data_IF_206793418478
#
_entry.id   IF_206793418478
#
_cell.length_a   1.000
_cell.length_b   1.000
_cell.length_c   1.000
_cell.angle_alpha   90.00
_cell.angle_beta   90.00
_cell.angle_gamma   90.00
#
_symmetry.space_group_name_H-M   'P 1'
#
loop_
_entity.id
_entity.type
_entity.pdbx_description
1 polymer ?
#
# COMPACT_ATOMS: atom_id res chain seq x y z
N UNK A 1 3.00 10.63 -15.23
CA UNK A 1 3.61 11.80 -15.18
C UNK A 1 4.73 11.15 -13.79
N UNK A 2 4.29 10.95 -12.55
CA UNK A 2 5.17 10.25 -11.95
C UNK A 2 6.68 9.26 -12.17
N UNK A 3 6.16 8.50 -12.92
CA UNK A 3 6.88 7.76 -12.96
C UNK A 3 7.99 8.05 -14.24
N UNK A 4 7.51 8.85 -15.14
CA UNK A 4 8.62 9.28 -16.53
C UNK A 4 10.06 10.29 -15.48
N UNK A 5 9.14 10.54 -13.86
CA UNK A 5 9.45 12.09 -13.49
C UNK A 5 10.88 11.06 -12.60
N UNK A 6 9.85 10.04 -11.72
CA UNK A 6 11.45 9.13 -11.51
C UNK A 6 12.23 8.44 -12.48
N UNK A 7 11.69 8.19 -13.41
CA UNK A 7 12.77 7.43 -14.27
C UNK A 7 14.12 8.54 -14.82
N UNK A 8 13.58 9.97 -15.18
CA UNK A 8 14.13 11.07 -15.42
C UNK A 8 15.53 11.02 -14.34
N UNK A 9 14.78 11.09 -13.15
CA UNK A 9 15.74 11.39 -11.53
C UNK A 9 17.00 9.92 -11.97
N UNK A 10 16.39 9.20 -11.50
CA UNK A 10 17.35 7.98 -11.94
C UNK A 10 18.20 8.32 -12.66
N UNK A 11 17.80 8.03 -14.02
CA UNK A 11 19.34 7.77 -15.21
C UNK A 11 19.93 9.29 -14.85
N UNK A 12 19.54 10.66 -14.49
CA UNK A 12 20.17 11.58 -14.42
C UNK A 12 21.14 11.29 -13.20
N UNK A 13 21.18 10.39 -11.99
CA UNK A 13 21.77 10.11 -10.71
C UNK A 13 22.64 9.04 -11.34
N UNK A 14 22.25 8.19 -12.26
CA UNK A 14 23.09 7.10 -12.43
C UNK A 14 24.22 7.34 -13.38
N UNK A 15 23.10 8.53 -14.87
CA UNK A 15 24.39 8.76 -15.84
C UNK A 15 25.52 10.27 -15.95
N UNK A 16 24.48 11.10 -15.15
CA UNK A 16 25.14 12.31 -14.99
C UNK A 16 26.28 12.44 -13.48
N UNK A 17 25.46 12.02 -12.37
CA UNK A 17 25.78 12.33 -11.17
C UNK A 17 27.35 10.83 -10.91
N UNK A 18 27.17 9.97 -11.69
CA UNK A 18 27.70 8.67 -11.10
C UNK A 18 27.11 7.59 -10.14
N UNK A 19 26.20 7.73 -9.56
CA UNK A 19 25.69 6.65 -8.63
C UNK A 19 25.20 5.51 -8.86
N UNK A 20 25.63 4.87 -8.14
CA UNK A 20 25.35 3.29 -8.35
C UNK A 20 23.57 3.89 -7.47
N UNK A 21 22.39 3.51 -8.86
CA UNK A 21 21.11 4.18 -8.63
C UNK A 21 20.30 2.27 -8.50
N UNK A 22 19.69 2.05 -7.12
CA UNK A 22 19.05 0.91 -7.42
C UNK A 22 17.43 1.13 -7.27
N UNK A 23 16.51 1.58 -8.07
CA UNK A 23 14.94 1.74 -7.68
C UNK A 23 14.50 1.03 -8.31
N UNK A 24 14.21 1.15 -6.80
CA UNK A 24 12.42 -0.04 -6.17
C UNK A 24 11.21 0.59 -6.88
N UNK A 25 10.71 0.04 -7.36
CA UNK A 25 9.13 0.06 -7.24
C UNK A 25 7.90 -0.88 -7.18
N UNK A 26 6.67 -0.31 -6.17
CA UNK A 26 5.95 -1.38 -6.29
C UNK A 26 5.00 -1.21 -6.89
N UNK A 27 4.56 -2.72 -6.84
CA UNK A 27 2.96 -3.18 -7.87
C UNK A 27 1.86 -2.92 -6.57
N UNK A 28 0.87 -2.43 -6.42
CA UNK A 28 -0.10 -2.90 -5.69
C UNK A 28 -1.34 -3.72 -6.35
N UNK A 29 -0.69 -4.88 -6.32
CA UNK A 29 -0.98 -6.10 -6.98
C UNK A 29 -2.75 -6.76 -6.30
N UNK A 30 -3.02 -6.12 -5.17
CA UNK A 30 -4.08 -6.22 -4.43
C UNK A 30 -4.36 -5.14 -3.27
N UNK A 31 -5.61 -4.71 -3.82
CA UNK A 31 -6.45 -3.28 -2.94
C UNK A 31 -8.25 -3.83 -3.22
N UNK A 32 -8.68 -2.93 -2.25
CA UNK A 32 -10.12 -3.08 -2.30
C UNK A 32 -10.55 -2.49 -3.33
N UNK A 33 -10.23 -1.91 -4.52
CA UNK A 33 -10.39 -1.24 -5.76
C UNK A 33 -10.59 -2.63 -6.77
N UNK A 34 -9.39 -3.29 -6.36
CA UNK A 34 -9.18 -4.47 -7.49
C UNK A 34 -10.32 -5.06 -7.42
N UNK A 35 -10.49 -5.66 -5.94
CA UNK A 35 -11.47 -7.00 -5.77
C UNK A 35 -12.82 -6.50 -6.25
N UNK A 36 -13.06 -5.16 -5.92
CA UNK A 36 -14.53 -4.47 -6.28
C UNK A 36 -14.70 -4.56 -7.64
N UNK A 37 -13.99 -4.13 -8.19
CA UNK A 37 -13.09 -4.58 -9.95
C UNK A 37 -13.46 -5.58 -10.50
N UNK A 38 -12.65 -6.28 -9.77
CA UNK A 38 -13.23 -7.94 -10.18
C UNK A 38 -14.29 -8.82 -9.95
N UNK A 39 -14.89 -8.38 -9.15
CA UNK A 39 -16.26 -8.71 -8.80
C UNK A 39 -17.25 -8.62 -9.89
N UNK A 40 -17.34 -6.94 -10.07
CA UNK A 40 -18.33 -6.11 -11.25
C UNK A 40 -17.66 -7.27 -12.40
N UNK A 41 -16.45 -7.08 -12.99
CA UNK A 41 -16.07 -8.24 -14.30
C UNK A 41 -16.28 -9.36 -14.11
N UNK A 42 -16.63 -10.23 -12.68
CA UNK A 42 -17.01 -11.84 -12.79
C UNK A 42 -15.84 -12.37 -12.92
N UNK A 43 -14.54 -11.86 -12.59
CA UNK A 43 -12.90 -12.35 -12.27
C UNK A 43 -12.30 -12.55 -11.17
N UNK A 44 -11.19 -12.99 -11.22
CA UNK A 44 -10.22 -13.13 -9.65
C UNK A 44 -9.79 -11.90 -9.45
N UNK A 45 -9.46 -11.61 -8.15
CA UNK A 45 -8.78 -9.94 -8.25
C UNK A 45 -7.39 -10.37 -8.82
N UNK A 46 -6.77 -11.17 -8.66
CA UNK A 46 -5.11 -11.63 -9.01
C UNK A 46 -5.15 -11.26 -10.26
N UNK A 47 -6.48 -12.29 -10.83
CA UNK A 47 -6.29 -12.22 -12.65
C UNK A 47 -6.47 -10.54 -13.24
N UNK A 48 -7.37 -10.06 -12.77
CA UNK A 48 -7.40 -8.78 -13.07
C UNK A 48 -6.16 -7.89 -13.00
N UNK A 49 -5.51 -7.76 -11.92
CA UNK A 49 -4.21 -7.12 -11.34
C UNK A 49 -3.60 -7.65 -12.21
N UNK A 50 -2.85 -8.98 -12.66
CA UNK A 50 -2.06 -9.27 -13.79
C UNK A 50 -2.01 -8.50 -14.66
N UNK A 51 -3.56 -8.62 -15.03
CA UNK A 51 -3.75 -8.23 -16.93
C UNK A 51 -3.33 -6.49 -16.83
N UNK A 52 -3.72 -6.02 -15.52
CA UNK A 52 -3.24 -4.92 -15.79
C UNK A 52 -1.74 -4.18 -15.85
N UNK A 53 -1.38 -5.21 -14.17
CA UNK A 53 -0.24 -4.86 -14.83
C UNK A 53 0.77 -5.16 -16.16
N UNK A 54 0.42 -5.80 -16.91
CA UNK A 54 0.91 -6.63 -18.20
C UNK A 54 1.09 -5.36 -18.92
N UNK A 55 -0.29 -4.73 -19.15
CA UNK A 55 -0.72 -3.28 -19.86
C UNK A 55 0.05 -2.35 -18.92
N UNK A 56 0.65 -1.84 -17.75
CA UNK A 56 1.26 -0.81 -17.73
C UNK A 56 2.52 -1.18 -17.85
N UNK A 57 3.50 -2.48 -17.71
CA UNK A 57 4.58 -2.78 -18.57
C UNK A 57 4.99 -2.50 -19.72
N UNK A 58 3.94 -3.11 -20.55
CA UNK A 58 3.74 -2.47 -22.08
C UNK A 58 3.76 -1.06 -22.48
N UNK A 59 3.03 -0.19 -21.44
CA UNK A 59 2.79 1.20 -21.50
C UNK A 59 4.29 1.84 -21.33
N UNK A 60 5.35 2.16 -19.76
CA UNK A 60 6.23 1.90 -19.70
C UNK A 60 7.38 1.64 -20.59
N UNK A 61 7.21 0.12 -21.36
CA UNK A 61 8.06 0.15 -22.74
C UNK A 61 7.43 0.88 -23.79
N UNK A 62 6.84 1.45 -23.66
CA UNK A 62 6.04 2.05 -25.15
C UNK A 62 7.02 3.42 -24.81
N UNK A 63 6.41 4.08 -22.96
CA UNK A 63 7.33 5.40 -23.12
C UNK A 63 9.02 5.77 -22.68
N UNK A 64 9.80 4.61 -22.90
CA UNK A 64 10.99 4.28 -22.56
C UNK A 64 11.46 4.33 -21.54
N UNK A 65 10.28 4.22 -20.63
CA UNK A 65 11.14 4.29 -18.61
C UNK A 65 11.48 2.90 -18.31
N UNK A 66 12.54 2.88 -18.55
CA UNK A 66 13.67 1.50 -18.01
C UNK A 66 14.34 1.81 -16.98
N UNK A 67 14.16 2.48 -16.25
CA UNK A 67 15.34 2.74 -14.77
C UNK A 67 15.18 1.31 -13.57
N UNK A 68 14.11 1.21 -13.74
CA UNK A 68 13.63 0.70 -13.06
C UNK A 68 13.96 -0.36 -12.43
N UNK A 69 14.80 -0.68 -11.16
CA UNK A 69 15.94 -2.26 -11.30
C UNK A 69 14.93 -3.34 -10.90
N UNK A 70 13.97 -2.94 -9.96
CA UNK A 70 13.06 -4.36 -9.63
C UNK A 70 11.66 -3.65 -9.22
N UNK A 71 10.40 -4.65 -9.38
CA UNK A 71 9.41 -4.17 -9.01
C UNK A 71 8.98 -5.44 -7.95
N UNK A 72 8.11 -4.55 -6.65
CA UNK A 72 8.10 -5.13 -5.59
C UNK A 72 6.32 -5.49 -5.60
N UNK A 73 6.00 -6.88 -5.29
CA UNK A 73 4.61 -7.29 -5.96
C UNK A 73 3.90 -7.05 -4.43
N UNK A 74 2.71 -6.39 -3.76
CA UNK A 74 2.46 -6.41 -2.94
C UNK A 74 2.27 -8.12 -2.32
N UNK A 75 1.38 -8.82 -3.12
CA UNK A 75 0.98 -10.45 -2.91
C UNK A 75 2.63 -10.75 -2.77
N UNK A 76 3.95 -10.82 -2.83
CA UNK A 76 4.75 -11.29 -2.63
C UNK A 76 5.62 -10.92 -1.02
N UNK A 77 5.18 -10.15 -0.60
CA UNK A 77 5.80 -9.43 0.71
C UNK A 77 4.73 -9.17 1.89
N UNK A 78 3.91 -10.28 1.87
CA UNK A 78 2.95 -10.28 2.92
C UNK A 78 3.36 -10.86 4.04
N UNK A 79 4.14 -11.66 4.23
CA UNK A 79 5.66 -11.97 5.10
C UNK A 79 5.95 -10.77 5.59
N UNK A 80 6.52 -9.93 4.98
CA UNK A 80 7.47 -8.34 5.62
C UNK A 80 6.04 -7.56 6.09
N UNK A 81 5.10 -7.77 5.28
CA UNK A 81 3.93 -6.56 5.92
C UNK A 81 3.37 -6.63 6.85
N UNK A 82 2.78 -8.24 7.19
CA UNK A 82 2.39 -8.80 8.42
C UNK A 82 3.58 -8.22 9.49
N UNK A 83 4.59 -8.91 9.55
CA UNK A 83 5.80 -8.74 10.46
C UNK A 83 5.62 -6.97 10.74
N UNK A 84 5.74 -6.03 9.94
CA UNK A 84 5.92 -4.83 9.99
C UNK A 84 5.05 -4.86 11.05
N UNK A 85 3.37 -4.87 10.53
CA UNK A 85 2.05 -4.39 11.08
C UNK A 85 2.23 -4.98 12.48
N UNK A 86 2.42 -6.57 13.36
CA UNK A 86 3.00 -7.04 14.23
C UNK A 86 3.91 -5.68 15.27
N UNK A 87 5.06 -5.60 14.62
CA UNK A 87 5.86 -4.57 15.06
C UNK A 87 5.50 -2.82 15.56
N UNK A 88 3.69 -2.42 14.85
CA UNK A 88 3.80 -1.46 14.73
C UNK A 88 2.78 -1.74 15.92
N UNK A 89 1.99 -3.22 15.78
CA UNK A 89 1.00 -3.26 17.14
C UNK A 89 1.50 -3.80 18.78
N UNK A 90 2.75 -4.01 18.58
CA UNK A 90 3.38 -4.39 19.57
C UNK A 90 3.88 -3.20 20.36
N UNK A 91 4.26 -2.14 19.90
CA UNK A 91 4.81 -0.75 20.13
C UNK A 91 3.56 0.27 20.27
N UNK A 92 2.11 -0.19 20.40
CA UNK A 92 0.78 0.63 20.25
C UNK A 92 0.71 1.72 19.40
N UNK A 93 1.40 1.46 18.09
CA UNK A 93 0.96 2.57 17.21
C UNK A 93 0.20 1.80 16.25
N UNK A 94 -0.36 1.22 16.31
CA UNK A 94 -1.50 0.33 15.84
C UNK A 94 -2.62 -0.31 16.58
N UNK A 95 -3.92 -0.53 16.25
CA UNK A 95 -4.99 -1.20 16.92
C UNK A 95 -6.28 -1.73 15.83
N UNK A 96 -6.27 -2.44 16.38
CA UNK A 96 -8.00 -3.17 16.41
C UNK A 96 -9.40 -2.86 15.70
N UNK A 97 -10.09 -3.03 15.12
CA UNK A 97 -11.22 -2.82 15.24
C UNK A 97 -11.96 -4.17 14.01
N UNK A 98 -13.21 -4.25 13.74
CA UNK A 98 -14.24 -5.21 13.37
C UNK A 98 -13.96 -5.48 11.90
N UNK A 99 -13.53 -4.45 11.37
CA UNK A 99 -12.91 -4.91 9.80
C UNK A 99 -11.54 -4.45 9.56
N UNK A 100 -10.42 -4.74 10.48
CA UNK A 100 -8.85 -4.54 10.12
C UNK A 100 -8.31 -4.27 11.53
N UNK A 101 -7.33 -3.98 11.26
CA UNK A 101 -5.94 -3.05 11.82
C UNK A 101 -5.70 -2.10 11.60
N UNK A 102 -5.79 -0.76 12.15
CA UNK A 102 -5.67 0.32 11.73
C UNK A 102 -4.04 1.58 12.31
N UNK A 103 -3.48 1.91 11.30
CA UNK A 103 -2.48 2.97 12.26
C UNK A 103 -3.35 4.68 13.20
N UNK A 104 -2.62 4.69 14.43
CA UNK A 104 -3.08 5.28 15.28
C UNK A 104 -2.41 6.60 15.08
N UNK A 105 -2.55 7.65 14.38
CA UNK A 105 -1.83 8.84 13.84
C UNK A 105 -1.70 9.30 15.36
N UNK A 106 -2.62 9.33 15.87
CA UNK A 106 -1.86 10.66 17.14
C UNK A 106 -1.09 9.58 18.02
N UNK A 107 -0.48 8.44 18.13
CA UNK A 107 0.49 7.96 18.08
C UNK A 107 1.98 8.99 17.88
N UNK A 108 2.02 9.07 16.70
CA UNK A 108 3.06 9.81 15.96
C UNK A 108 3.42 11.14 15.93
N UNK A 109 3.63 12.12 16.89
CA UNK A 109 3.63 13.40 16.68
C UNK A 109 3.88 14.37 15.57
N UNK A 110 5.15 13.70 14.94
CA UNK A 110 5.31 14.65 13.71
C UNK A 110 4.91 13.66 12.67
N UNK A 111 3.94 12.96 12.52
CA UNK A 111 2.72 12.40 11.41
C UNK A 111 2.54 13.64 10.20
N UNK A 112 2.60 13.58 9.38
CA UNK A 112 2.67 14.75 8.61
C UNK A 112 3.80 15.60 8.27
N UNK A 113 4.70 15.86 9.12
CA UNK A 113 5.84 16.91 8.74
C UNK A 113 6.56 17.15 7.70
N UNK A 114 6.97 15.40 7.13
CA UNK A 114 7.53 15.61 5.71
C UNK A 114 6.54 15.78 4.89
N UNK A 115 5.39 15.53 4.59
CA UNK A 115 4.74 16.15 3.50
C UNK A 115 4.01 17.52 3.75
N UNK A 116 4.68 18.25 4.96
CA UNK A 116 4.02 19.20 4.98
C UNK A 116 2.21 19.43 5.20
N UNK A 117 2.00 18.56 5.99
CA UNK A 117 0.38 18.09 6.27
C UNK A 117 -0.22 18.35 7.71
N UNK A 118 -0.99 18.75 8.00
CA UNK A 118 -1.11 19.30 9.35
C UNK A 118 -2.29 17.46 9.66
N UNK A 119 -2.48 17.30 10.95
CA UNK A 119 -3.03 15.90 10.67
C UNK A 119 -4.65 16.07 10.55
N UNK A 120 -5.43 16.99 10.72
CA UNK A 120 -6.70 17.80 9.66
C UNK A 120 -6.17 17.10 7.99
N UNK A 121 -5.32 17.96 7.40
CA UNK A 121 -5.25 17.42 5.77
C UNK A 121 -5.06 15.99 5.55
N UNK A 122 -4.02 15.23 6.72
CA UNK A 122 -4.25 13.93 6.25
C UNK A 122 -5.57 13.11 6.22
N UNK A 123 -6.59 13.74 6.55
CA UNK A 123 -8.00 13.22 7.11
C UNK A 123 -8.62 13.27 5.24
N UNK A 124 -8.08 14.48 4.40
CA UNK A 124 -8.46 14.06 3.30
C UNK A 124 -8.01 13.57 2.40
N UNK A 125 -6.65 12.96 2.67
CA UNK A 125 -5.60 11.76 2.21
C UNK A 125 -6.50 10.24 2.57
N UNK A 126 -7.51 10.35 3.26
CA UNK A 126 -7.68 8.52 3.32
C UNK A 126 -8.39 8.54 2.52
N UNK A 127 -8.84 7.14 1.59
CA UNK A 127 -9.39 6.75 1.10
C UNK A 127 -10.63 6.74 1.57
N UNK A 128 -12.03 7.22 0.46
CA UNK A 128 -13.19 7.00 1.02
C UNK A 128 -14.04 5.83 1.24
N UNK A 129 -13.31 4.68 0.90
CA UNK A 129 -13.14 3.62 1.27
C UNK A 129 -13.57 3.17 2.38
N UNK A 130 -12.34 3.32 3.42
CA UNK A 130 -11.85 3.52 4.81
C UNK A 130 -12.81 4.16 5.82
N UNK A 131 -14.02 4.42 5.46
CA UNK A 131 -14.80 4.86 6.48
C UNK A 131 -15.55 4.15 7.27
N UNK A 132 -14.56 3.63 8.45
CA UNK A 132 -15.29 3.39 9.36
C UNK A 132 -15.48 3.61 10.26
N UNK A 133 -16.30 3.67 10.80
CA UNK A 133 -16.92 4.42 12.42
C UNK A 133 -16.90 4.62 13.47
N UNK A 134 -15.95 3.27 13.58
CA UNK A 134 -15.06 2.61 14.92
C UNK A 134 -12.97 3.37 15.05
N UNK A 135 -13.17 4.16 14.03
CA UNK A 135 -11.60 4.52 13.72
C UNK A 135 -11.61 5.39 15.36
N UNK A 136 -10.38 5.35 15.93
CA UNK A 136 -9.70 6.42 16.89
C UNK A 136 -9.85 7.44 16.53
N UNK A 137 -9.46 8.21 15.72
CA UNK A 137 -9.16 9.32 14.39
C UNK A 137 -9.77 9.33 13.34
N UNK A 138 -10.11 10.67 12.61
CA UNK A 138 -10.40 10.14 11.36
C UNK A 138 -9.74 10.36 10.45
N UNK A 139 -7.93 10.54 10.51
CA UNK A 139 -7.17 10.43 9.73
C UNK A 139 -6.15 9.18 10.20
N UNK A 140 -6.78 8.26 10.82
CA UNK A 140 -6.58 6.44 10.98
C UNK A 140 -6.59 6.19 9.82
N UNK A 141 -5.28 5.18 9.20
CA UNK A 141 -5.94 4.85 8.13
C UNK A 141 -5.16 2.86 8.46
N UNK A 142 -6.18 2.11 7.26
CA UNK A 142 -6.06 0.56 7.67
C UNK A 142 -4.83 0.39 7.12
N UNK A 143 -4.53 -0.80 7.86
CA UNK A 143 -2.99 -1.17 7.50
C UNK A 143 -3.09 -2.78 6.99
N UNK A 144 -4.30 -3.58 7.72
CA UNK A 144 -4.62 -4.57 7.20
C UNK A 144 -6.36 -4.64 7.16
N UNK A 145 -6.96 -5.21 5.81
CA UNK A 145 -8.83 -5.38 6.06
C UNK A 145 -8.39 -6.43 6.44
N UNK A 146 -9.79 -7.30 7.10
CA UNK A 146 -9.66 -8.63 6.89
C UNK A 146 -10.72 -9.12 5.70
N UNK A 147 -10.64 -10.04 5.37
CA UNK A 147 -11.05 -10.47 4.45
C UNK A 147 -12.53 -11.29 4.38
N UNK A 148 -13.38 -10.60 3.36
CA UNK A 148 -14.87 -10.60 3.42
C UNK A 148 -14.99 -12.65 2.90
N UNK A 149 -16.32 -12.97 2.76
CA UNK A 149 -16.11 -14.74 1.89
C UNK A 149 -16.05 -14.11 -0.13
N UNK A 150 -14.77 -15.46 0.13
CA UNK A 150 -14.40 -14.73 -1.37
C UNK A 150 -13.86 -14.33 -1.69
N UNK A 151 -13.09 -13.54 -1.13
CA UNK A 151 -11.76 -12.56 -1.13
C UNK A 151 -10.45 -13.47 -0.87
N UNK A 152 -9.92 -12.76 -1.61
CA UNK A 152 -8.17 -13.09 -1.30
C UNK A 152 -7.79 -13.17 0.13
N UNK A 153 -7.19 -14.35 0.70
CA UNK A 153 -6.66 -14.11 2.43
C UNK A 153 -5.71 -14.55 2.24
N UNK A 154 -4.45 -13.54 3.83
CA UNK A 154 -3.99 -14.77 4.32
C UNK A 154 -3.40 -14.74 5.42
N UNK A 155 -3.13 -16.11 5.75
CA UNK A 155 -2.83 -16.35 7.49
C UNK A 155 -2.46 -15.01 8.18
N UNK A 156 -3.25 -14.47 8.96
CA UNK A 156 -2.84 -13.66 9.76
C UNK A 156 -2.56 -14.12 11.17
N UNK A 157 -1.44 -14.08 12.12
CA UNK A 157 -1.56 -14.65 13.51
C UNK A 157 -2.57 -14.45 14.34
N UNK A 158 -3.36 -15.23 14.61
CA UNK A 158 -4.32 -15.67 15.91
C UNK A 158 -4.13 -14.64 16.92
N UNK A 159 -2.49 -14.33 17.68
CA UNK A 159 -3.00 -13.58 18.85
C UNK A 159 -2.85 -12.28 18.65
N UNK A 160 -2.74 -11.67 17.25
CA UNK A 160 -3.72 -10.50 17.26
C UNK A 160 -5.13 -10.52 17.19
N UNK A 161 -5.73 -11.85 16.63
CA UNK A 161 -6.91 -11.62 17.02
C UNK A 161 -7.60 -11.52 17.98
N UNK A 162 -7.19 -11.75 19.13
CA UNK A 162 -7.54 -11.43 20.43
C UNK A 162 -6.78 -10.72 21.78
N UNK A 163 -6.95 -9.42 21.63
CA UNK A 163 -7.20 -8.44 23.01
C UNK A 163 -8.18 -7.61 22.80
N UNK A 164 -8.99 -8.48 24.06
CA UNK A 164 -9.96 -6.98 24.65
C UNK A 164 -9.54 -6.36 24.89
#
# INVERSE_FOLDING_TARGET
>A
RTYIIFDVIAKYLKENEGFDVFYLQNITDIDDKIINRAKERKTSPLKLAKYFEKEYLKDMKGLKINSVTKYARATKHIKEIIGQIEKLFKKGFAYRIDDGIYYDISKFKDYGKLSRRTALQAEDAVSRIDESKEKRNKGDFCLWKFSKPGEPSWPFDSSLRSSN
#
